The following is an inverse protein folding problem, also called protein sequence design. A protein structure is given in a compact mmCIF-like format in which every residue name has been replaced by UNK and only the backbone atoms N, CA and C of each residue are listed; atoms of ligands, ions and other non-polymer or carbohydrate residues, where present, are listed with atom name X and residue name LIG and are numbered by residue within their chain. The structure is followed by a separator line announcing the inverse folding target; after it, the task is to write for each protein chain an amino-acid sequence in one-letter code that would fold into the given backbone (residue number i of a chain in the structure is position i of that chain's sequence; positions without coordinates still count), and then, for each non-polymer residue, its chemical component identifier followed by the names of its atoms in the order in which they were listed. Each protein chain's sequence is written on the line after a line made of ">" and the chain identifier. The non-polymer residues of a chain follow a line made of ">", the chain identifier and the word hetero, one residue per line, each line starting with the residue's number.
data_IF_351463858266
#
_entry.id   IF_351463858266
#
_cell.length_a   1.000
_cell.length_b   1.000
_cell.length_c   1.000
_cell.angle_alpha   90.00
_cell.angle_beta   90.00
_cell.angle_gamma   90.00
#
_symmetry.space_group_name_H-M   'P 1'
#
loop_
_entity.id
_entity.type
_entity.pdbx_description
1 polymer ?
#
# COMPACT_ATOMS: atom_id res chain seq x y z
N UNK A 1 -48.51 -63.32 -15.26
CA UNK A 1 -48.84 -61.70 -14.36
C UNK A 1 -48.79 -60.50 -15.54
N UNK A 2 -50.22 -60.33 -15.40
CA UNK A 2 -50.74 -59.17 -16.47
C UNK A 2 -49.60 -58.03 -16.85
N UNK A 3 -49.37 -57.56 -18.79
CA UNK A 3 -48.88 -56.70 -18.59
C UNK A 3 -48.76 -55.40 -17.86
N UNK A 4 -48.23 -54.64 -17.69
CA UNK A 4 -48.37 -53.27 -17.24
C UNK A 4 -48.81 -52.30 -18.54
N UNK A 5 -50.14 -51.61 -17.85
CA UNK A 5 -50.59 -50.34 -19.03
C UNK A 5 -49.77 -49.54 -19.23
N UNK A 6 -49.81 -49.08 -20.54
CA UNK A 6 -48.98 -48.14 -21.10
C UNK A 6 -48.76 -46.72 -19.99
N UNK A 7 -50.02 -46.58 -19.75
CA UNK A 7 -50.30 -45.56 -18.68
C UNK A 7 -49.07 -45.30 -17.62
N UNK A 8 -49.15 -46.76 -16.92
CA UNK A 8 -48.29 -46.94 -15.70
C UNK A 8 -47.03 -47.15 -15.80
N UNK A 9 -46.34 -47.72 -17.46
CA UNK A 9 -45.15 -47.13 -17.74
C UNK A 9 -44.70 -46.07 -18.23
N UNK A 10 -45.73 -45.19 -18.87
CA UNK A 10 -45.44 -43.83 -18.72
C UNK A 10 -45.12 -42.87 -17.71
N UNK A 11 -45.85 -43.19 -16.43
CA UNK A 11 -46.16 -43.14 -14.75
C UNK A 11 -45.39 -43.02 -14.58
N UNK A 12 -44.29 -44.36 -14.39
CA UNK A 12 -43.22 -44.61 -13.67
C UNK A 12 -41.72 -43.97 -14.15
N UNK A 13 -41.83 -43.92 -15.79
CA UNK A 13 -41.17 -43.02 -16.29
C UNK A 13 -40.75 -41.79 -16.19
N UNK A 14 -41.71 -41.22 -16.06
CA UNK A 14 -41.85 -39.60 -15.76
C UNK A 14 -41.68 -39.53 -13.95
N UNK A 15 -41.69 -40.45 -13.17
CA UNK A 15 -41.69 -40.34 -11.74
C UNK A 15 -40.04 -41.18 -11.72
N UNK A 16 -39.70 -41.70 -12.75
CA UNK A 16 -37.83 -41.95 -12.31
C UNK A 16 -36.74 -40.57 -12.90
N UNK A 17 -37.69 -40.21 -14.38
CA UNK A 17 -36.90 -38.69 -14.65
C UNK A 17 -37.32 -37.67 -13.95
N UNK A 18 -37.82 -37.67 -12.93
CA UNK A 18 -38.44 -35.97 -12.06
C UNK A 18 -37.40 -36.76 -10.66
N UNK A 19 -37.75 -37.69 -10.65
CA UNK A 19 -36.75 -38.57 -8.91
C UNK A 19 -35.33 -38.17 -9.36
N UNK A 20 -34.73 -38.56 -10.42
CA UNK A 20 -33.30 -38.39 -10.77
C UNK A 20 -33.16 -37.10 -10.99
N UNK A 21 -33.84 -35.96 -11.30
CA UNK A 21 -33.64 -34.49 -12.05
C UNK A 21 -33.96 -33.62 -9.99
N UNK A 22 -34.34 -34.45 -9.51
CA UNK A 22 -34.20 -34.14 -8.14
C UNK A 22 -33.13 -34.17 -7.32
N UNK A 23 -32.67 -35.49 -7.29
CA UNK A 23 -31.66 -36.04 -6.80
C UNK A 23 -30.14 -35.84 -7.66
N UNK A 24 -30.18 -34.74 -8.91
CA UNK A 24 -29.34 -34.33 -9.68
C UNK A 24 -28.93 -33.20 -9.03
N UNK A 25 -30.15 -32.19 -8.94
CA UNK A 25 -30.31 -30.87 -8.48
C UNK A 25 -29.28 -30.79 -6.65
N UNK A 26 -30.03 -31.96 -5.98
CA UNK A 26 -29.66 -31.71 -4.34
C UNK A 26 -27.66 -32.47 -4.56
N UNK A 27 -27.48 -33.34 -5.22
CA UNK A 27 -26.05 -33.89 -5.38
C UNK A 27 -25.26 -32.34 -6.02
N UNK A 28 -25.77 -31.52 -6.76
CA UNK A 28 -24.93 -31.04 -7.58
C UNK A 28 -25.25 -29.20 -6.83
N UNK A 29 -25.95 -29.23 -5.74
CA UNK A 29 -26.31 -27.89 -4.97
C UNK A 29 -24.93 -28.80 -3.31
N UNK A 30 -25.24 -30.06 -3.25
CA UNK A 30 -24.03 -30.33 -2.08
C UNK A 30 -22.99 -30.09 -2.76
N UNK A 31 -22.76 -30.77 -4.03
CA UNK A 31 -20.74 -30.38 -4.38
C UNK A 31 -20.76 -28.96 -4.32
N UNK A 32 -21.72 -28.00 -4.74
CA UNK A 32 -21.29 -26.57 -4.83
C UNK A 32 -20.77 -26.16 -3.14
N UNK A 33 -21.54 -26.54 -2.29
CA UNK A 33 -21.75 -26.15 -0.85
C UNK A 33 -20.39 -26.92 -0.60
N UNK A 34 -19.72 -28.02 -0.76
CA UNK A 34 -18.52 -28.40 -0.58
C UNK A 34 -17.36 -27.54 -1.12
N UNK A 35 -17.30 -26.92 -2.76
CA UNK A 35 -16.95 -26.43 -3.17
C UNK A 35 -16.61 -25.15 -2.50
N UNK A 36 -17.63 -24.34 -2.09
CA UNK A 36 -17.84 -22.98 -1.59
C UNK A 36 -16.84 -23.32 -0.14
N UNK A 37 -16.97 -24.35 1.01
CA UNK A 37 -16.69 -24.26 2.02
C UNK A 37 -14.96 -24.85 1.79
N UNK A 38 -14.85 -25.34 1.43
CA UNK A 38 -13.31 -26.08 0.98
C UNK A 38 -12.15 -24.77 0.39
N UNK A 39 -13.07 -24.00 -0.97
CA UNK A 39 -12.78 -22.60 -1.37
C UNK A 39 -12.21 -21.91 -0.27
N UNK A 40 -13.34 -21.24 0.28
CA UNK A 40 -13.22 -20.11 1.68
C UNK A 40 -12.32 -20.56 2.49
N UNK A 41 -12.10 -21.30 3.12
CA UNK A 41 -11.07 -22.10 3.79
C UNK A 41 -9.28 -21.63 3.37
N UNK A 42 -9.08 -22.70 2.17
CA UNK A 42 -8.10 -22.23 1.55
C UNK A 42 -7.35 -20.99 1.15
N UNK A 43 -8.67 -19.86 0.19
CA UNK A 43 -8.63 -18.76 -0.10
C UNK A 43 -8.07 -17.74 1.01
N UNK A 44 -8.99 -17.83 2.55
CA UNK A 44 -8.19 -17.01 3.10
C UNK A 44 -6.96 -17.80 4.00
N UNK A 45 -6.71 -18.46 3.98
CA UNK A 45 -5.30 -19.28 4.36
C UNK A 45 -4.03 -18.97 3.61
N UNK A 46 -4.55 -19.00 2.14
CA UNK A 46 -3.43 -18.65 1.20
C UNK A 46 -3.20 -17.39 1.01
N UNK A 47 -4.35 -16.47 1.00
CA UNK A 47 -3.93 -14.87 0.93
C UNK A 47 -3.41 -14.55 2.30
N UNK A 48 -3.52 -14.56 3.55
CA UNK A 48 -2.76 -14.53 4.25
C UNK A 48 -1.52 -14.74 3.95
N UNK A 49 -1.06 -16.27 3.44
CA UNK A 49 0.47 -16.39 3.57
C UNK A 49 1.16 -16.00 2.23
N UNK A 50 0.34 -15.50 1.39
CA UNK A 50 0.81 -14.16 0.61
C UNK A 50 1.25 -13.14 0.87
N UNK A 51 0.28 -12.28 1.69
CA UNK A 51 0.64 -11.27 2.63
C UNK A 51 1.71 -11.69 3.38
N UNK A 52 1.87 -12.27 4.16
CA UNK A 52 2.99 -12.39 4.78
C UNK A 52 4.48 -12.53 4.29
N UNK A 53 4.34 -13.63 3.21
CA UNK A 53 5.82 -13.78 2.41
C UNK A 53 5.75 -12.16 1.36
N UNK A 54 4.99 -11.56 0.90
CA UNK A 54 5.30 -10.16 0.47
C UNK A 54 6.14 -9.27 1.23
N UNK A 55 5.60 -9.12 2.50
CA UNK A 55 6.01 -8.59 4.14
C UNK A 55 7.53 -8.78 4.05
N UNK A 56 7.53 -9.74 3.99
CA UNK A 56 8.90 -10.34 4.57
C UNK A 56 10.09 -10.80 3.36
N UNK A 57 9.47 -10.13 2.40
CA UNK A 57 10.29 -10.35 1.16
C UNK A 57 10.66 -11.40 0.48
N UNK A 58 9.79 -12.46 0.20
CA UNK A 58 10.03 -13.49 0.09
C UNK A 58 8.91 -14.30 -1.14
N UNK A 59 9.62 -13.43 -2.56
CA UNK A 59 8.79 -13.38 -3.86
C UNK A 59 8.21 -14.48 -3.84
N UNK A 60 9.33 -15.51 -4.12
CA UNK A 60 8.76 -17.01 -4.80
C UNK A 60 7.95 -17.80 -4.37
N UNK A 61 7.60 -17.85 -2.53
CA UNK A 61 6.74 -17.83 -1.78
C UNK A 61 5.41 -17.49 -1.78
N UNK A 62 5.56 -16.41 -2.30
CA UNK A 62 4.57 -15.41 -2.30
C UNK A 62 3.46 -16.19 -4.10
N UNK A 63 4.38 -16.25 -5.07
CA UNK A 63 3.69 -16.71 -5.46
C UNK A 63 3.34 -17.98 -5.97
N UNK A 64 3.56 -19.03 -5.05
CA UNK A 64 3.25 -20.31 -5.08
C UNK A 64 2.44 -19.88 -4.34
N UNK A 65 2.18 -19.32 -2.83
CA UNK A 65 0.34 -19.16 -2.57
C UNK A 65 -0.34 -18.68 -2.57
N UNK A 66 0.06 -17.17 -3.96
CA UNK A 66 -0.76 -16.85 -4.36
C UNK A 66 -1.52 -17.65 -5.93
N UNK A 67 -1.10 -18.70 -6.70
CA UNK A 67 -1.30 -19.74 -7.32
C UNK A 67 -2.91 -20.41 -6.79
N UNK A 68 -2.47 -21.00 -5.41
CA UNK A 68 -3.65 -21.39 -4.57
C UNK A 68 -4.87 -20.11 -3.96
N UNK A 69 -4.78 -18.94 -4.05
CA UNK A 69 -5.59 -18.10 -4.04
C UNK A 69 -6.33 -17.62 -5.23
N UNK A 70 -5.98 -18.03 -6.03
CA UNK A 70 -6.56 -17.97 -7.79
C UNK A 70 -6.97 -19.14 -7.68
N UNK A 71 -6.80 -20.42 -7.47
CA UNK A 71 -7.50 -22.13 -7.82
C UNK A 71 -8.70 -21.32 -6.57
N UNK A 72 -8.91 -21.02 -5.41
CA UNK A 72 -9.24 -21.09 -4.15
C UNK A 72 -10.81 -20.11 -5.06
N UNK A 73 -10.36 -18.74 -5.41
CA UNK A 73 -11.01 -18.44 -5.85
C UNK A 73 -11.87 -18.24 -7.32
N UNK A 74 -11.78 -18.79 -7.94
CA UNK A 74 -12.15 -19.55 -9.31
C UNK A 74 -13.00 -20.87 -8.23
N UNK A 75 -12.51 -21.65 -7.57
CA UNK A 75 -13.37 -22.58 -7.05
C UNK A 75 -15.05 -21.98 -6.39
N UNK A 76 -14.48 -20.87 -5.27
CA UNK A 76 -15.84 -19.40 -4.77
C UNK A 76 -16.73 -19.43 -5.90
N UNK A 77 -16.18 -18.54 -7.00
CA UNK A 77 -16.58 -18.13 -8.25
C UNK A 77 -18.01 -19.09 -8.86
N UNK A 78 -17.13 -20.14 -9.17
CA UNK A 78 -17.47 -21.44 -10.40
C UNK A 78 -18.54 -22.17 -9.02
N UNK A 79 -18.39 -22.42 -8.12
CA UNK A 79 -19.51 -22.93 -6.97
C UNK A 79 -21.17 -22.16 -6.93
N UNK A 80 -20.70 -20.95 -7.21
CA UNK A 80 -22.31 -19.75 -7.25
C UNK A 80 -23.13 -19.77 -8.25
N UNK A 81 -22.16 -20.39 -9.57
CA UNK A 81 -22.95 -21.03 -10.75
C UNK A 81 -23.94 -22.07 -11.28
N UNK A 82 -24.20 -22.12 -12.41
CA UNK A 82 -24.63 -23.51 -13.16
C UNK A 82 -26.41 -23.61 -13.04
N UNK A 83 -26.76 -24.51 -13.87
CA UNK A 83 -28.25 -25.03 -13.95
C UNK A 83 -28.67 -24.81 -13.08
N UNK A 84 -28.21 -25.43 -12.11
CA UNK A 84 -29.09 -25.98 -10.31
C UNK A 84 -29.08 -24.72 -9.96
N UNK A 85 -28.13 -24.04 -10.15
CA UNK A 85 -28.16 -22.19 -9.47
C UNK A 85 -29.33 -21.57 -9.91
N UNK A 86 -29.57 -21.84 -11.52
CA UNK A 86 -30.46 -20.61 -11.87
C UNK A 86 -31.76 -21.15 -11.02
N UNK A 87 -31.95 -22.46 -11.22
CA UNK A 87 -33.31 -23.71 -11.29
C UNK A 87 -33.52 -22.79 -9.54
N UNK A 88 -32.84 -22.71 -9.00
CA UNK A 88 -32.99 -22.61 -7.25
C UNK A 88 -32.60 -21.01 -7.33
N UNK A 89 -32.96 -19.85 -8.18
CA UNK A 89 -32.85 -19.14 -7.81
C UNK A 89 -34.09 -18.45 -8.24
N UNK A 90 -34.70 -19.30 -8.92
CA UNK A 90 -36.59 -19.04 -9.56
C UNK A 90 -37.21 -19.16 -8.04
N UNK A 91 -36.90 -19.78 -6.91
CA UNK A 91 -37.56 -19.95 -5.99
C UNK A 91 -37.67 -19.02 -4.92
N UNK A 92 -38.82 -18.34 -4.90
CA UNK A 92 -38.86 -17.03 -3.98
C UNK A 92 -38.14 -17.21 -2.11
N UNK A 93 -37.22 -16.61 -1.83
CA UNK A 93 -36.83 -16.34 -0.67
C UNK A 93 -35.07 -17.05 -0.71
N UNK A 94 -34.85 -17.91 -1.39
CA UNK A 94 -33.84 -19.07 -2.11
C UNK A 94 -32.57 -18.06 -2.83
N UNK A 95 -33.35 -17.19 -4.15
CA UNK A 95 -32.75 -16.50 -4.41
C UNK A 95 -31.93 -15.17 -3.68
N UNK A 96 -32.27 -15.12 -2.82
CA UNK A 96 -31.18 -13.76 -1.94
C UNK A 96 -30.20 -14.81 -1.27
N UNK A 97 -30.21 -15.84 -1.32
CA UNK A 97 -29.05 -16.81 -0.78
C UNK A 97 -27.95 -16.88 -1.95
N UNK A 98 -28.28 -16.83 -3.09
CA UNK A 98 -27.63 -17.56 -4.26
C UNK A 98 -27.46 -16.02 -4.86
N UNK A 99 -27.54 -14.69 -4.87
CA UNK A 99 -26.94 -13.65 -4.85
C UNK A 99 -25.94 -13.39 -4.25
N UNK A 100 -25.96 -13.78 -2.74
CA UNK A 100 -25.30 -13.60 -1.55
C UNK A 100 -23.76 -14.04 -2.16
N UNK A 101 -23.80 -15.91 -2.47
CA UNK A 101 -23.17 -16.29 -2.83
C UNK A 101 -22.45 -16.12 -4.09
N UNK A 102 -23.08 -15.00 -5.26
CA UNK A 102 -22.44 -15.04 -6.51
C UNK A 102 -21.59 -13.52 -5.76
N UNK A 103 -22.27 -12.56 -4.98
CA UNK A 103 -21.60 -11.54 -4.23
C UNK A 103 -20.35 -11.74 -3.44
N UNK A 104 -20.10 -12.97 -3.09
CA UNK A 104 -19.50 -13.45 -2.50
C UNK A 104 -18.12 -14.17 -2.92
N UNK A 105 -18.62 -14.70 -4.25
CA UNK A 105 -17.50 -14.98 -5.80
C UNK A 105 -17.08 -13.78 -6.03
N UNK A 106 -17.59 -12.80 -6.47
CA UNK A 106 -17.18 -11.28 -7.17
C UNK A 106 -16.52 -10.72 -6.46
N UNK A 107 -16.60 -10.61 -5.12
CA UNK A 107 -15.41 -10.17 -3.73
C UNK A 107 -14.28 -11.00 -3.62
N UNK A 108 -14.06 -12.23 -3.54
CA UNK A 108 -12.83 -13.18 -3.92
C UNK A 108 -12.18 -13.24 -5.34
N UNK A 109 -12.87 -12.89 -6.36
CA UNK A 109 -12.30 -12.37 -7.36
C UNK A 109 -11.56 -11.60 -7.75
N UNK A 110 -11.72 -10.38 -7.46
CA UNK A 110 -11.65 -8.47 -7.50
C UNK A 110 -10.49 -9.33 -6.43
N UNK A 111 -10.38 -9.62 -5.36
CA UNK A 111 -9.49 -9.58 -4.03
C UNK A 111 -8.10 -10.36 -4.90
N UNK A 112 -8.40 -11.63 -5.14
CA UNK A 112 -7.27 -12.16 -5.87
C UNK A 112 -6.99 -11.63 -8.16
N UNK A 113 -7.31 -10.88 -8.08
CA UNK A 113 -7.15 -10.19 -9.53
C UNK A 113 -5.98 -8.91 -9.03
N UNK A 114 -6.81 -8.31 -7.94
CA UNK A 114 -5.92 -6.84 -7.52
C UNK A 114 -4.52 -7.69 -6.52
N UNK A 115 -4.71 -8.51 -5.85
CA UNK A 115 -3.04 -9.52 -5.38
C UNK A 115 -2.35 -9.99 -6.24
N UNK A 116 -2.77 -10.63 -7.28
CA UNK A 116 -2.22 -10.92 -8.43
C UNK A 116 -1.07 -9.72 -9.35
N UNK A 117 -2.36 -8.57 -9.15
CA UNK A 117 -1.41 -7.46 -9.91
C UNK A 117 -0.42 -6.74 -8.86
N UNK A 118 -0.93 -6.71 -7.29
CA UNK A 118 -0.02 -6.18 -6.88
C UNK A 118 1.77 -7.01 -6.80
N UNK A 119 1.10 -8.25 -6.59
CA UNK A 119 2.65 -9.10 -6.62
C UNK A 119 3.08 -8.93 -8.14
N UNK A 120 2.62 -9.10 -8.99
CA UNK A 120 3.29 -9.05 -10.32
C UNK A 120 4.05 -7.64 -10.23
N UNK A 121 3.23 -6.33 -9.68
CA UNK A 121 4.06 -5.04 -9.78
C UNK A 121 5.26 -5.13 -8.40
N UNK A 122 5.42 -6.13 -7.47
CA UNK A 122 6.08 -6.11 -6.59
C UNK A 122 7.60 -7.17 -6.97
N UNK A 123 6.80 -7.49 -7.88
CA UNK A 123 8.08 -8.41 -8.90
C UNK A 123 9.17 -7.77 -9.86
N UNK A 124 8.20 -7.24 -10.72
CA UNK A 124 8.90 -6.04 -11.60
C UNK A 124 9.10 -5.17 -11.08
N UNK A 125 9.11 -4.30 -10.27
CA UNK A 125 10.14 -3.65 -9.14
C UNK A 125 11.10 -3.78 -8.73
N UNK A 126 11.09 -4.79 -7.77
CA UNK A 126 11.98 -5.08 -7.16
C UNK A 126 13.20 -6.13 -8.06
N UNK A 127 13.13 -6.81 -9.20
CA UNK A 127 13.58 -7.55 -10.22
C UNK A 127 13.71 -8.89 -9.83
N UNK A 128 12.37 -9.58 -8.85
CA UNK A 128 12.44 -10.84 -8.23
C UNK A 128 12.01 -12.05 -9.30
N UNK A 129 10.98 -10.97 -10.49
CA UNK A 129 10.78 -11.77 -11.46
C UNK A 129 11.83 -11.82 -12.89
N UNK A 130 12.65 -11.83 -12.61
CA UNK A 130 13.74 -11.48 -13.59
C UNK A 130 13.83 -10.60 -14.31
N UNK A 131 12.51 -9.58 -13.64
CA UNK A 131 13.10 -7.84 -14.61
C UNK A 131 14.39 -6.97 -14.09
N UNK A 132 14.96 -5.89 -14.46
CA UNK A 132 15.73 -5.33 -14.29
C UNK A 132 15.28 -4.53 -12.50
N UNK A 133 15.79 -4.52 -11.57
CA UNK A 133 15.16 -3.41 -10.80
C UNK A 133 14.91 -2.25 -10.87
N UNK A 134 14.00 -1.72 -10.62
CA UNK A 134 13.22 -0.19 -10.02
C UNK A 134 14.53 0.98 -10.24
N UNK A 135 15.34 0.45 -8.92
CA UNK A 135 16.30 0.80 -8.81
C UNK A 135 17.50 0.59 -8.95
N UNK A 136 18.49 1.27 -9.79
CA UNK A 136 19.81 -0.01 -9.81
C UNK A 136 21.18 1.54 -10.38
N UNK A 137 22.22 1.39 -10.14
CA UNK A 137 23.35 1.96 -10.23
C UNK A 137 23.28 3.60 -9.87
N UNK A 138 22.56 3.54 -8.46
CA UNK A 138 21.83 5.41 -8.12
C UNK A 138 21.03 5.74 -9.25
N UNK A 139 20.00 4.91 -9.85
CA UNK A 139 18.94 5.81 -11.03
C UNK A 139 18.08 5.00 -10.33
N UNK A 140 16.66 5.27 -10.15
CA UNK A 140 15.11 5.08 -10.32
C UNK A 140 14.93 5.32 -11.90
N UNK A 141 14.51 3.73 -12.25
CA UNK A 141 13.94 3.87 -13.33
C UNK A 141 12.46 4.52 -13.40
N UNK A 142 12.78 5.68 -14.41
CA UNK A 142 11.70 7.18 -14.37
C UNK A 142 10.36 6.54 -15.59
N UNK A 143 11.23 5.76 -16.49
CA UNK A 143 10.43 5.48 -17.97
C UNK A 143 9.17 4.16 -17.05
N UNK A 144 9.38 3.40 -16.28
CA UNK A 144 8.87 2.06 -15.62
C UNK A 144 7.90 2.85 -14.79
N UNK A 145 8.43 4.04 -13.91
CA UNK A 145 7.51 4.92 -12.93
C UNK A 145 5.98 4.97 -13.68
N UNK A 146 6.40 5.51 -15.00
CA UNK A 146 5.29 6.46 -16.01
C UNK A 146 4.15 5.13 -15.80
N UNK A 147 4.42 4.06 -15.82
CA UNK A 147 3.51 2.74 -16.23
C UNK A 147 2.87 2.44 -14.72
N UNK A 148 3.22 3.02 -13.53
CA UNK A 148 2.87 2.67 -12.02
C UNK A 148 1.38 3.14 -12.65
N UNK A 149 0.48 4.58 -12.92
CA UNK A 149 -0.48 5.13 -12.69
C UNK A 149 -1.37 3.65 -13.09
N UNK A 150 -1.70 3.39 -14.30
CA UNK A 150 -2.83 2.80 -14.52
C UNK A 150 -2.73 1.43 -13.58
N UNK A 151 -1.48 0.86 -13.41
CA UNK A 151 -1.68 -0.65 -12.90
C UNK A 151 -2.19 -0.68 -11.32
N UNK A 152 -1.90 0.68 -10.68
CA UNK A 152 -2.63 1.08 -9.23
C UNK A 152 -4.01 1.66 -9.51
N UNK A 153 -4.06 2.24 -10.19
CA UNK A 153 -5.66 2.08 -11.01
C UNK A 153 -6.55 1.00 -10.92
N UNK A 154 -6.14 0.21 -11.69
CA UNK A 154 -6.51 -1.44 -11.64
C UNK A 154 -6.68 -1.88 -10.53
N UNK A 155 -5.66 -2.03 -9.73
CA UNK A 155 -5.95 -2.33 -8.35
C UNK A 155 -6.63 -1.97 -7.23
N UNK A 156 -6.81 -0.45 -7.85
CA UNK A 156 -7.47 0.50 -6.59
C UNK A 156 -9.05 -0.22 -7.60
N UNK A 157 -9.66 -0.58 -8.48
CA UNK A 157 -10.99 -0.78 -8.96
C UNK A 157 -11.22 -1.71 -8.92
N UNK A 158 -10.76 -2.88 -8.43
CA UNK A 158 -10.26 -4.28 -8.42
C UNK A 158 -11.17 -4.28 -6.24
N UNK A 159 -10.06 -3.62 -5.36
CA UNK A 159 -10.17 -2.80 -4.09
C UNK A 159 -12.22 -2.45 -4.12
N UNK A 160 -12.03 -1.77 -4.96
CA UNK A 160 -13.57 -1.12 -4.66
C UNK A 160 -14.48 -2.25 -5.41
N UNK A 161 -14.35 -2.52 -6.36
CA UNK A 161 -15.22 -3.72 -6.98
C UNK A 161 -15.93 -4.61 -5.71
N UNK A 162 -14.49 -5.06 -5.18
CA UNK A 162 -14.91 -6.60 -4.27
C UNK A 162 -15.84 -5.77 -2.78
N UNK A 163 -15.34 -4.57 -2.69
CA UNK A 163 -15.69 -3.70 -1.09
C UNK A 163 -17.38 -3.56 -1.78
N UNK A 164 -17.97 -3.22 -2.89
CA UNK A 164 -19.08 -3.12 -3.48
C UNK A 164 -19.67 -4.56 -3.30
N UNK A 165 -18.78 -5.15 -3.74
CA UNK A 165 -19.79 -6.74 -3.84
C UNK A 165 -20.26 -7.61 -2.23
N UNK A 166 -19.17 -7.26 -1.82
CA UNK A 166 -19.37 -7.28 0.20
C UNK A 166 -20.52 -6.82 0.97
N UNK A 167 -20.50 -5.27 0.00
CA UNK A 167 -21.47 -4.55 1.23
C UNK A 167 -23.46 -4.78 0.31
N UNK A 168 -22.96 -5.45 -0.64
CA UNK A 168 -24.15 -5.84 -1.50
C UNK A 168 -24.75 -7.16 -1.12
N UNK A 169 -23.78 -8.06 -0.74
CA UNK A 169 -24.36 -9.33 0.74
C UNK A 169 -26.11 -9.08 1.46
N UNK A 170 -26.85 -9.24 1.25
CA UNK A 170 -28.10 -9.39 1.91
C UNK A 170 -28.06 -9.99 3.37
N UNK A 171 -28.14 -8.82 4.26
CA UNK A 171 -28.37 -9.78 5.68
C UNK A 171 -29.49 -9.43 6.17
N UNK A 172 -30.45 -10.53 5.74
CA UNK A 172 -31.84 -11.01 6.16
C UNK A 172 -31.98 -12.13 6.39
N UNK A 173 -32.83 -12.63 6.76
CA UNK A 173 -33.03 -13.98 6.93
C UNK A 173 -33.00 -14.56 8.19
N UNK A 174 -33.48 -15.69 8.44
CA UNK A 174 -32.70 -16.66 9.53
C UNK A 174 -31.27 -16.68 9.61
N UNK A 175 -30.62 -16.63 8.87
CA UNK A 175 -28.83 -16.54 8.41
C UNK A 175 -28.50 -14.75 8.97
N UNK A 176 -28.95 -13.79 8.75
CA UNK A 176 -28.66 -12.39 9.18
C UNK A 176 -27.54 -11.90 9.83
N UNK A 177 -27.92 -12.66 11.15
CA UNK A 177 -26.75 -11.81 12.03
C UNK A 177 -25.45 -12.29 11.99
N UNK A 178 -25.10 -14.02 11.27
CA UNK A 178 -23.79 -14.77 10.74
C UNK A 178 -23.19 -13.76 9.43
N UNK A 179 -24.02 -13.53 8.53
CA UNK A 179 -23.96 -13.13 7.19
C UNK A 179 -23.32 -11.26 7.75
N UNK A 180 -24.35 -11.05 8.68
CA UNK A 180 -23.71 -9.06 9.13
C UNK A 180 -22.16 -9.61 9.69
N UNK A 181 -22.17 -10.62 10.71
CA UNK A 181 -20.81 -10.71 11.04
C UNK A 181 -19.63 -10.54 10.03
N UNK A 182 -19.96 -12.01 9.24
CA UNK A 182 -18.82 -12.15 7.97
C UNK A 182 -18.43 -10.67 7.33
N UNK A 183 -19.75 -9.93 6.70
CA UNK A 183 -19.73 -8.84 5.77
C UNK A 183 -18.67 -7.89 6.81
N UNK A 184 -19.40 -7.72 7.61
CA UNK A 184 -18.80 -6.60 8.36
C UNK A 184 -17.10 -6.63 8.79
N UNK A 185 -17.13 -8.31 9.06
CA UNK A 185 -15.33 -8.76 8.81
C UNK A 185 -14.18 -7.87 7.88
N UNK A 186 -14.68 -8.83 7.49
CA UNK A 186 -14.61 -8.34 5.55
C UNK A 186 -14.28 -7.50 5.04
N UNK A 187 -15.35 -6.36 5.32
CA UNK A 187 -15.40 -5.31 4.82
C UNK A 187 -13.94 -4.53 5.71
N UNK A 188 -14.02 -4.65 7.16
CA UNK A 188 -12.98 -3.90 7.96
C UNK A 188 -11.65 -4.70 7.59
N UNK A 189 -11.00 -5.64 7.23
CA UNK A 189 -9.96 -6.15 6.22
C UNK A 189 -9.30 -5.50 5.21
N UNK A 190 -10.53 -4.91 4.30
CA UNK A 190 -10.49 -4.28 3.07
C UNK A 190 -10.26 -2.69 2.99
N UNK A 191 -10.65 -2.37 4.28
CA UNK A 191 -10.60 -0.67 4.52
C UNK A 191 -9.41 -0.31 4.39
N UNK A 192 -8.44 -0.67 5.49
CA UNK A 192 -6.71 -0.26 5.61
C UNK A 192 -6.39 -0.34 4.12
N UNK A 193 -6.68 -1.48 3.18
CA UNK A 193 -5.71 -1.71 1.81
C UNK A 193 -6.39 -0.53 0.58
N UNK A 194 -7.30 -0.59 1.14
CA UNK A 194 -8.34 0.71 0.09
C UNK A 194 -7.54 2.16 0.31
N UNK A 195 -7.31 2.30 1.44
CA UNK A 195 -6.66 3.34 1.66
C UNK A 195 -5.39 3.88 1.88
N UNK A 196 -4.85 2.50 1.71
CA UNK A 196 -3.42 2.69 1.39
C UNK A 196 -3.41 2.89 -0.11
N UNK A 197 -3.75 2.13 -1.11
CA UNK A 197 -4.09 1.96 -2.76
C UNK A 197 -4.58 3.53 -3.43
N UNK A 198 -5.73 3.70 -1.95
CA UNK A 198 -5.70 5.52 -2.89
C UNK A 198 -5.04 6.55 -2.58
N UNK A 199 -4.40 6.59 -1.93
CA UNK A 199 -3.14 7.77 -1.56
C UNK A 199 -1.84 7.01 -2.85
N UNK A 200 -1.48 5.87 -2.97
CA UNK A 200 -0.54 5.39 -4.22
C UNK A 200 -1.24 5.88 -5.55
N UNK A 201 -2.74 6.10 -5.74
CA UNK A 201 -3.19 6.38 -7.05
C UNK A 201 -2.99 7.90 -6.71
N UNK A 202 -2.91 8.54 -5.94
CA UNK A 202 -3.15 10.02 -5.70
C UNK A 202 -1.62 10.36 -6.12
N UNK A 203 -0.59 9.36 -5.79
CA UNK A 203 0.88 9.50 -5.54
C UNK A 203 1.66 9.42 -7.29
N UNK A 204 1.31 8.05 -7.30
CA UNK A 204 1.88 6.95 -8.70
C UNK A 204 2.05 8.52 -10.11
N UNK A 205 1.53 9.07 -10.22
CA UNK A 205 1.12 10.21 -11.23
C UNK A 205 2.39 11.04 -11.19
N UNK A 206 2.71 12.09 -9.81
CA UNK A 206 3.34 12.62 -9.29
C UNK A 206 5.19 11.77 -9.53
N UNK A 207 5.11 10.74 -9.44
CA UNK A 207 6.35 9.80 -9.17
C UNK A 207 7.48 10.62 -9.66
N UNK A 208 7.11 10.11 -11.09
CA UNK A 208 8.10 10.26 -12.54
C UNK A 208 8.61 12.13 -12.21
N UNK A 209 7.70 13.11 -12.28
CA UNK A 209 8.25 14.77 -12.33
C UNK A 209 8.85 14.66 -10.81
N UNK A 210 8.54 14.30 -10.02
CA UNK A 210 9.17 14.40 -8.61
C UNK A 210 10.69 13.54 -8.37
N UNK A 211 10.80 12.54 -9.49
CA UNK A 211 12.12 12.05 -9.41
C UNK A 211 12.73 12.87 -10.59
N UNK A 212 12.45 14.06 -11.11
CA UNK A 212 13.03 14.19 -12.26
C UNK A 212 13.19 14.32 -14.01
N UNK A 213 12.02 13.36 -13.84
CA UNK A 213 11.56 13.05 -15.63
C UNK A 213 11.47 14.26 -16.56
N UNK A 214 11.16 15.88 -15.97
CA UNK A 214 11.16 16.68 -16.84
C UNK A 214 11.69 17.56 -16.39
N UNK A 215 13.28 17.24 -15.75
CA UNK A 215 13.96 18.03 -15.22
C UNK A 215 14.55 18.37 -13.81
N UNK A 216 16.01 18.85 -13.61
CA UNK A 216 16.54 18.71 -12.18
C UNK A 216 15.52 18.73 -11.02
N UNK A 217 15.24 17.94 -10.20
CA UNK A 217 14.62 17.82 -8.84
C UNK A 217 15.48 18.26 -8.03
N UNK A 218 15.18 19.20 -6.84
CA UNK A 218 16.14 19.48 -5.47
C UNK A 218 15.23 19.04 -4.32
N UNK A 219 15.09 18.82 -3.81
CA UNK A 219 15.02 18.34 -1.94
C UNK A 219 16.26 18.65 -0.96
N UNK A 220 15.18 19.33 -0.17
CA UNK A 220 16.11 19.92 0.97
C UNK A 220 15.70 18.80 2.41
N UNK A 221 16.58 18.10 2.66
CA UNK A 221 16.58 17.22 4.01
C UNK A 221 17.19 17.88 4.75
N UNK A 222 16.66 18.01 6.32
CA UNK A 222 16.97 18.91 7.23
C UNK A 222 16.80 17.42 8.35
N UNK A 223 17.55 17.43 9.05
CA UNK A 223 17.97 16.18 9.94
C UNK A 223 18.17 17.04 11.30
N UNK A 224 17.02 16.65 11.89
CA UNK A 224 16.43 17.86 13.05
C UNK A 224 17.35 16.86 14.57
N UNK A 225 17.80 17.88 15.05
CA UNK A 225 18.31 17.18 16.96
C UNK A 225 17.39 17.42 17.47
N UNK A 226 16.73 16.05 17.92
CA UNK A 226 15.44 15.86 19.19
C UNK A 226 16.08 16.43 20.32
N UNK A 227 17.35 16.57 20.95
CA UNK A 227 18.03 17.04 21.99
C UNK A 227 17.76 18.43 22.03
N UNK A 228 17.33 18.99 21.26
CA UNK A 228 17.13 20.92 20.94
C UNK A 228 15.30 20.65 20.74
N UNK A 229 14.51 20.58 21.52
CA UNK A 229 12.97 20.24 21.38
C UNK A 229 12.57 21.49 20.41
N UNK A 230 11.74 21.00 19.05
CA UNK A 230 11.27 22.03 18.65
C UNK A 230 9.76 21.25 17.74
N UNK A 231 8.93 21.50 17.44
CA UNK A 231 7.66 20.62 17.52
C UNK A 231 7.79 19.97 16.05
N UNK A 232 8.84 20.89 15.16
CA UNK A 232 9.07 20.20 14.10
C UNK A 232 10.05 18.76 13.99
N UNK A 233 10.34 18.47 14.64
CA UNK A 233 11.07 17.35 14.55
C UNK A 233 12.86 17.77 15.18
N UNK A 234 12.64 18.11 15.93
CA UNK A 234 13.86 19.43 16.99
C UNK A 234 14.95 19.96 15.80
N UNK A 235 15.74 20.60 16.37
CA UNK A 235 16.41 21.85 15.55
C UNK A 235 17.31 20.91 14.30
N UNK A 236 17.03 21.86 13.32
CA UNK A 236 17.83 21.32 12.00
C UNK A 236 19.29 21.71 12.02
N UNK A 237 20.15 20.30 12.49
CA UNK A 237 21.71 20.88 12.93
C UNK A 237 22.18 20.35 11.46
N UNK A 238 21.79 19.46 10.54
CA UNK A 238 22.06 18.81 9.42
C UNK A 238 21.77 19.38 8.31
N UNK A 239 21.80 19.74 7.08
CA UNK A 239 21.34 19.38 6.44
C UNK A 239 21.97 18.71 4.93
N UNK A 240 21.36 18.05 3.97
CA UNK A 240 21.45 17.82 2.69
C UNK A 240 20.92 18.10 1.71
N UNK A 241 20.97 18.28 0.20
CA UNK A 241 20.35 18.69 -0.80
C UNK A 241 20.41 17.40 -1.22
N UNK A 242 19.69 17.08 -1.41
CA UNK A 242 18.96 15.57 -2.87
C UNK A 242 18.77 15.88 -4.28
N UNK A 243 19.40 15.75 -5.34
CA UNK A 243 18.92 15.97 -6.62
C UNK A 243 18.45 14.67 -7.30
N UNK A 244 17.25 14.74 -8.04
CA UNK A 244 17.17 13.55 -9.07
C UNK A 244 17.10 14.46 -10.40
N UNK A 245 17.80 13.96 -11.22
CA UNK A 245 17.96 14.00 -12.55
C UNK A 245 17.70 12.99 -13.49
N UNK A 246 16.04 12.54 -14.36
CA UNK A 246 15.85 11.66 -14.58
C UNK A 246 16.27 10.07 -13.97
N UNK A 247 15.93 10.54 -12.47
CA UNK A 247 15.91 9.26 -11.49
C UNK A 247 17.17 8.86 -11.11
N UNK A 248 18.14 9.55 -11.46
CA UNK A 248 19.60 9.46 -10.83
C UNK A 248 20.05 10.66 -9.64
N UNK A 249 19.94 9.82 -8.63
CA UNK A 249 19.97 10.82 -7.08
C UNK A 249 21.52 10.75 -7.28
N UNK A 250 21.66 12.16 -6.69
CA UNK A 250 23.02 12.55 -6.56
C UNK A 250 23.27 13.53 -5.12
N UNK A 251 23.95 13.88 -4.45
CA UNK A 251 23.41 14.96 -3.51
C UNK A 251 25.09 15.80 -3.21
N UNK A 252 24.80 16.56 -3.97
CA UNK A 252 25.79 17.65 -4.33
C UNK A 252 26.42 18.69 -2.80
N UNK A 253 25.45 18.84 -2.46
CA UNK A 253 25.76 19.55 -0.72
C UNK A 253 25.00 18.85 0.39
N UNK A 254 26.06 19.08 1.56
CA UNK A 254 25.74 18.69 2.91
C UNK A 254 26.49 18.93 3.89
N UNK A 255 26.03 19.18 4.56
CA UNK A 255 26.96 19.25 6.05
C UNK A 255 26.08 20.10 7.47
N UNK A 256 27.01 20.30 8.32
CA UNK A 256 26.02 21.29 9.53
C UNK A 256 25.31 22.33 9.37
N UNK A 257 24.27 22.92 9.47
CA UNK A 257 24.43 23.71 9.22
C UNK A 257 24.79 25.16 10.01
N UNK A 258 25.37 24.81 11.29
CA UNK A 258 25.83 26.05 11.82
C UNK A 258 27.32 26.51 11.27
N UNK A 259 28.15 25.65 11.05
CA UNK A 259 29.70 25.63 11.07
C UNK A 259 30.17 25.65 9.64
N UNK A 260 29.03 24.44 8.44
CA UNK A 260 29.98 24.44 7.21
C UNK A 260 29.02 25.15 6.22
N UNK A 261 27.80 24.78 6.43
CA UNK A 261 27.00 25.50 5.28
C UNK A 261 26.26 27.47 5.74
N UNK A 262 26.12 27.63 7.08
CA UNK A 262 26.51 28.95 7.30
C UNK A 262 27.17 29.44 8.60
N UNK A 263 28.49 29.83 8.11
CA UNK A 263 29.67 30.51 8.79
C UNK A 263 29.46 32.05 8.56
N UNK A 264 30.05 32.49 9.64
CA UNK A 264 30.56 31.94 10.62
C UNK A 264 29.71 31.65 11.90
N UNK A 265 29.72 30.59 12.46
CA UNK A 265 28.68 30.15 13.34
C UNK A 265 27.13 30.59 13.87
N UNK A 266 26.26 29.98 12.78
CA UNK A 266 24.88 30.23 13.24
C UNK A 266 24.99 32.17 12.34
N UNK A 267 25.59 31.85 11.29
CA UNK A 267 25.49 32.90 10.39
C UNK A 267 24.12 33.53 9.81
N UNK A 268 23.17 34.99 10.23
CA UNK A 268 21.78 35.39 9.66
C UNK A 268 22.17 35.11 8.50
N UNK A 269 20.76 35.07 7.60
CA UNK A 269 20.66 34.84 6.42
C UNK A 269 19.67 35.38 6.27
N UNK A 270 19.28 36.48 5.04
CA UNK A 270 17.86 37.12 4.94
C UNK A 270 17.26 36.33 3.77
N UNK A 271 15.65 36.21 4.29
CA UNK A 271 14.95 35.18 3.30
C UNK A 271 13.07 36.19 3.29
N UNK A 272 12.38 35.57 2.38
CA UNK A 272 11.42 35.77 2.11
C UNK A 272 10.57 34.34 2.87
N UNK A 273 9.87 34.40 4.48
CA UNK A 273 8.86 33.07 4.54
C UNK A 273 7.20 33.62 5.03
N UNK A 274 6.64 32.77 4.30
CA UNK A 274 5.25 32.19 4.66
C UNK A 274 4.61 33.78 5.30
N UNK A 275 3.74 34.13 4.54
CA UNK A 275 2.78 35.25 5.42
C UNK A 275 2.26 34.16 6.90
N UNK A 276 1.93 35.05 7.92
CA UNK A 276 0.92 35.14 8.55
C UNK A 276 1.66 34.32 9.96
N UNK A 277 3.06 34.10 9.97
CA UNK A 277 3.94 33.15 10.48
C UNK A 277 3.98 34.36 12.07
N UNK A 278 2.98 33.86 13.04
CA UNK A 278 3.56 34.42 14.05
C UNK A 278 5.18 34.57 14.78
N UNK A 279 6.26 33.38 14.49
CA UNK A 279 7.76 33.17 14.93
C UNK A 279 7.93 34.43 14.27
N UNK A 280 7.75 34.56 12.89
CA UNK A 280 8.82 35.69 12.27
C UNK A 280 7.42 36.53 11.73
N UNK A 281 7.15 37.87 12.80
CA UNK A 281 6.11 38.83 12.31
C UNK A 281 6.57 39.68 11.16
N UNK A 282 7.76 39.78 10.54
CA UNK A 282 8.34 40.55 9.70
C UNK A 282 8.63 40.00 8.13
N UNK A 283 8.74 40.47 7.21
CA UNK A 283 9.85 39.80 5.64
C UNK A 283 10.21 41.19 5.32
N UNK A 284 11.64 41.08 5.03
CA UNK A 284 12.59 39.94 4.99
C UNK A 284 12.60 39.72 6.28
N UNK A 285 12.95 38.06 6.52
CA UNK A 285 13.57 37.35 7.72
C UNK A 285 14.92 37.61 8.01
N UNK A 286 15.83 37.84 9.16
CA UNK A 286 17.34 38.20 9.22
C UNK A 286 17.46 37.35 10.54
N UNK A 287 17.81 36.03 10.40
CA UNK A 287 17.88 35.01 11.53
C UNK A 287 19.03 33.67 11.15
N UNK A 288 19.02 33.21 12.31
CA UNK A 288 20.13 31.77 11.23
C UNK A 288 19.03 30.87 11.07
N UNK A 289 19.64 30.02 9.81
CA UNK A 289 18.61 28.63 9.09
C UNK A 289 18.00 27.87 10.48
N UNK A 290 19.20 27.90 11.45
CA UNK A 290 18.29 26.69 12.58
C UNK A 290 17.59 27.29 13.58
N UNK A 291 16.74 28.08 13.10
CA UNK A 291 15.52 28.80 13.75
C UNK A 291 14.40 28.57 12.72
N UNK A 292 14.78 28.18 11.56
CA UNK A 292 13.82 28.31 10.51
C UNK A 292 12.29 27.24 11.12
N UNK A 293 12.84 26.25 11.96
CA UNK A 293 11.54 25.69 12.21
C UNK A 293 10.95 25.74 13.66
N UNK A 294 10.87 26.75 13.72
CA UNK A 294 10.12 27.47 15.29
C UNK A 294 8.85 26.95 15.24
N UNK A 295 8.06 27.20 14.01
CA UNK A 295 6.82 27.18 13.84
C UNK A 295 6.08 25.43 13.84
N UNK A 296 5.26 25.38 14.77
CA UNK A 296 4.89 23.86 15.09
C UNK A 296 4.24 23.11 13.60
N UNK A 297 3.85 23.85 12.44
CA UNK A 297 3.43 23.57 11.18
C UNK A 297 4.52 23.07 10.44
N UNK A 298 5.10 21.87 10.06
CA UNK A 298 6.11 21.52 9.04
C UNK A 298 5.80 22.32 7.97
N UNK A 299 4.50 22.54 7.34
CA UNK A 299 4.16 23.32 5.97
C UNK A 299 4.83 24.88 6.13
N UNK A 300 5.02 25.72 7.20
CA UNK A 300 5.68 26.79 7.59
C UNK A 300 6.70 26.56 7.66
N UNK A 301 7.44 25.54 8.89
CA UNK A 301 8.41 25.70 8.79
C UNK A 301 9.43 25.08 7.70
N UNK A 302 8.88 24.03 6.61
CA UNK A 302 9.33 23.77 5.60
C UNK A 302 9.43 24.94 4.22
N UNK A 303 8.89 26.01 4.50
CA UNK A 303 9.01 27.07 3.31
C UNK A 303 10.06 28.00 3.95
N UNK A 304 9.83 28.63 5.45
CA UNK A 304 10.93 29.18 6.05
C UNK A 304 12.23 28.47 5.73
N UNK A 305 12.60 27.29 5.35
CA UNK A 305 13.69 26.71 5.58
C UNK A 305 13.96 26.70 4.16
N UNK A 306 13.20 26.46 3.03
CA UNK A 306 13.15 26.53 1.69
C UNK A 306 14.12 28.04 1.54
N UNK A 307 12.92 28.89 1.81
CA UNK A 307 13.58 30.73 2.23
C UNK A 307 15.00 30.35 2.72
N UNK A 308 15.29 30.31 3.67
CA UNK A 308 16.37 30.36 4.49
C UNK A 308 17.70 29.75 3.33
N UNK A 309 17.60 28.74 2.93
CA UNK A 309 18.18 28.29 2.28
C UNK A 309 18.82 28.61 1.04
N UNK A 310 17.52 29.51 0.23
CA UNK A 310 18.00 30.37 -1.01
C UNK A 310 18.26 31.92 -0.42
N UNK A 311 18.12 31.83 0.83
CA UNK A 311 18.78 33.17 1.20
C UNK A 311 20.74 33.11 1.73
N UNK A 312 20.86 31.71 1.36
CA UNK A 312 22.16 31.69 2.16
C UNK A 312 22.87 31.42 0.69
N UNK A 313 22.13 31.68 -0.33
CA UNK A 313 22.97 31.94 -1.63
C UNK A 313 23.09 30.21 -2.48
N UNK A 314 21.97 29.39 -1.86
CA UNK A 314 21.73 28.15 -2.11
C UNK A 314 21.11 27.66 -3.02
N UNK A 315 21.30 26.78 -3.98
CA UNK A 315 19.83 26.56 -5.52
C UNK A 315 19.11 26.77 -4.45
N UNK A 316 17.32 26.97 -5.28
CA UNK A 316 16.29 27.01 -4.95
C UNK A 316 15.99 25.13 -5.15
N UNK A 317 14.67 24.66 -3.92
CA UNK A 317 14.07 23.45 -3.82
C UNK A 317 12.54 23.00 -4.30
N UNK A 318 12.27 22.21 -4.84
CA UNK A 318 11.32 21.78 -5.03
C UNK A 318 10.84 21.28 -3.57
N UNK A 319 11.18 20.89 -2.62
CA UNK A 319 10.80 20.26 -1.53
C UNK A 319 11.31 20.29 -0.62
N UNK A 320 11.06 20.40 0.82
CA UNK A 320 11.63 19.89 2.19
C UNK A 320 11.33 18.82 2.97
N UNK A 321 11.83 18.00 3.22
CA UNK A 321 12.17 16.73 4.10
C UNK A 321 12.64 17.10 5.51
N UNK A 322 11.91 16.56 6.44
CA UNK A 322 12.89 16.51 7.69
C UNK A 322 12.98 15.29 8.36
N UNK A 323 13.76 14.78 8.75
CA UNK A 323 14.56 13.61 9.25
C UNK A 323 15.07 13.45 10.57
N UNK A 324 14.29 12.42 11.43
CA UNK A 324 14.63 12.14 12.71
C UNK A 324 16.11 11.37 12.95
N UNK A 325 16.56 10.99 14.26
CA UNK A 325 17.22 10.11 14.56
C UNK A 325 16.24 9.05 14.26
N UNK A 326 15.04 8.64 14.59
CA UNK A 326 14.32 7.94 15.01
C UNK A 326 13.87 7.19 13.30
N UNK A 327 14.10 8.19 12.72
CA UNK A 327 13.48 7.93 10.89
C UNK A 327 15.02 7.05 10.39
N UNK A 328 16.30 7.68 10.63
CA UNK A 328 17.29 7.27 10.06
C UNK A 328 17.56 5.69 10.89
N UNK A 329 17.56 5.34 12.33
CA UNK A 329 17.98 4.64 12.75
C UNK A 329 16.96 3.11 12.48
N UNK A 330 15.63 3.59 11.81
CA UNK A 330 14.41 2.52 10.98
C UNK A 330 15.19 2.11 9.51
N UNK A 331 15.83 3.42 9.02
CA UNK A 331 16.33 3.37 7.50
C UNK A 331 17.74 2.08 7.97
N UNK A 332 18.28 2.17 9.08
CA UNK A 332 19.83 1.69 9.07
C UNK A 332 19.23 -0.27 9.78
N UNK A 333 18.20 -0.26 10.27
CA UNK A 333 17.75 -1.09 10.72
C UNK A 333 17.17 -2.00 9.95
N UNK A 334 16.71 -1.45 8.64
CA UNK A 334 15.87 -1.97 7.35
C UNK A 334 17.39 -2.45 6.44
N UNK A 335 18.38 -2.00 6.11
CA UNK A 335 19.45 -1.53 5.44
C UNK A 335 20.38 -2.24 5.76
N UNK A 336 20.93 -2.40 7.10
CA UNK A 336 22.00 -2.82 7.96
C UNK A 336 22.58 -1.53 8.32
N UNK A 337 23.51 -1.89 8.84
CA UNK A 337 24.84 -1.50 9.84
C UNK A 337 25.54 -0.59 8.58
N UNK A 338 26.29 0.74 9.17
CA UNK A 338 26.76 1.36 8.23
C UNK A 338 28.32 1.31 9.22
N UNK A 339 29.04 1.56 7.99
CA UNK A 339 31.08 1.60 9.03
C UNK A 339 30.68 3.17 8.79
N UNK A 340 31.53 3.41 10.20
CA UNK A 340 32.16 5.02 10.51
C UNK A 340 33.28 4.93 10.73
N UNK A 341 34.32 5.25 10.12
CA UNK A 341 35.74 5.88 10.24
C UNK A 341 36.01 6.59 11.74
N UNK A 342 34.94 7.04 12.30
CA UNK A 342 35.12 7.96 13.91
C UNK A 342 34.36 6.57 15.09
N UNK A 343 33.29 5.95 14.41
CA UNK A 343 32.40 5.30 15.35
C UNK A 343 32.62 3.74 15.44
N UNK A 344 33.31 2.80 14.34
CA UNK A 344 33.05 1.83 13.75
C UNK A 344 32.07 1.59 12.98
N UNK A 345 31.00 0.02 13.58
CA UNK A 345 29.90 -0.52 12.82
C UNK A 345 28.98 0.55 13.74
N UNK A 346 27.93 0.89 12.85
CA UNK A 346 26.94 2.18 13.56
C UNK A 346 25.45 1.28 13.06
N UNK A 347 24.91 0.70 14.22
CA UNK A 347 23.62 0.47 13.71
C UNK A 347 22.38 1.62 14.15
N UNK A 348 21.03 1.34 13.94
CA UNK A 348 20.10 1.79 14.68
C UNK A 348 20.03 2.37 15.79
N UNK A 349 20.33 1.33 16.54
CA UNK A 349 19.77 1.27 17.81
C UNK A 349 21.15 2.13 18.67
N UNK A 350 22.48 2.67 18.15
CA UNK A 350 23.57 2.83 18.97
C UNK A 350 23.27 4.47 18.40
N UNK A 351 22.31 5.12 17.19
CA UNK A 351 22.37 6.35 16.70
C UNK A 351 22.12 7.66 18.07
N UNK A 352 21.00 7.33 18.98
CA UNK A 352 20.40 8.15 19.90
C UNK A 352 22.33 8.10 20.66
N UNK A 353 22.91 7.48 21.34
CA UNK A 353 23.56 7.55 22.14
C UNK A 353 25.01 8.30 21.39
N UNK A 354 25.03 7.85 19.99
CA UNK A 354 26.47 8.46 19.32
C UNK A 354 26.22 10.01 19.30
N UNK A 355 24.95 10.18 18.51
CA UNK A 355 24.45 11.50 17.88
C UNK A 355 24.18 12.50 19.05
N UNK A 356 23.21 12.12 20.32
CA UNK A 356 22.85 13.24 21.43
C UNK A 356 23.43 13.08 22.20
N UNK A 357 24.09 12.30 22.34
CA UNK A 357 25.62 12.16 23.99
C UNK A 357 26.47 12.40 23.77
N UNK A 358 27.01 11.29 23.01
CA UNK A 358 28.70 11.08 23.12
C UNK A 358 29.24 12.29 21.85
N UNK A 359 28.32 13.05 21.15
CA UNK A 359 28.83 14.02 20.36
C UNK A 359 28.81 15.31 20.95
N UNK A 360 28.14 15.12 22.19
CA UNK A 360 27.95 16.38 23.35
C UNK A 360 28.95 16.52 24.41
N UNK A 361 29.76 15.39 24.41
CA UNK A 361 30.74 15.18 25.58
C UNK A 361 32.53 15.65 24.73
#
# INVERSE_FOLDING_TARGET
>A
MPKPSAKTVVGLALALAFGGFVLWIQLAFLVSLGTLGVGSASFLASLTGTVDQITGGEYQGAEADFAKVEAAASRISSSSVGPHMVMLGGVPGVDSAIQNWQHLGAATADIAGSTGELLSLFGDLSGENGSRKIFNDGAIDVARLRELPPRVAAIDAGIKSSAQSLRAIQTTGPLAGALATVQRKALNEVAPVQEAINVLVDLAPQLPDALGANGVKRYLIAIGNQAEMRASGGAPLSLVLVEFDKGRISIPIKGQTSTQLFPPLNAKVKWWGPSMNPFFPVNPRDAPMVVTNTHPSLTFAGREMAGAWVGGDYPEVDGVMTMDLTAIAAVLNALGPIQSAAYGEVTGDQLGKILLIDAYQ
#
